data_IF_754021575112
#
_entry.id   IF_754021575112
#
_cell.length_a   1.000
_cell.length_b   1.000
_cell.length_c   1.000
_cell.angle_alpha   90.00
_cell.angle_beta   90.00
_cell.angle_gamma   90.00
#
_symmetry.space_group_name_H-M   'P 1'
#
loop_
_entity.id
_entity.type
_entity.pdbx_description
1 polymer ?
#
# COMPACT_ATOMS: atom_id res chain seq x y z
N UNK A 1 -9.30 -21.18 7.40
CA UNK A 1 -7.97 -21.43 6.12
C UNK A 1 -7.37 -20.57 6.91
N UNK A 2 -6.26 -21.58 6.99
CA UNK A 2 -4.29 -21.35 7.62
C UNK A 2 -4.08 -20.35 6.96
N UNK A 3 -3.88 -19.02 7.53
CA UNK A 3 -2.72 -18.08 7.25
C UNK A 3 -1.39 -18.93 7.28
N UNK A 4 -0.79 -18.86 5.95
CA UNK A 4 0.28 -19.46 5.44
C UNK A 4 1.30 -18.35 6.60
N UNK A 5 2.39 -19.22 7.08
CA UNK A 5 3.07 -18.03 8.10
C UNK A 5 4.57 -17.73 7.29
N UNK A 6 4.01 -16.76 6.43
CA UNK A 6 5.07 -15.89 5.92
C UNK A 6 6.27 -15.58 6.43
N UNK A 7 7.49 -16.08 6.54
CA UNK A 7 8.60 -15.97 6.92
C UNK A 7 9.64 -15.19 6.19
N UNK A 8 10.23 -13.86 6.94
CA UNK A 8 11.57 -13.46 6.41
C UNK A 8 12.71 -13.09 6.87
N UNK A 9 13.96 -13.84 6.10
CA UNK A 9 15.03 -13.68 6.86
C UNK A 9 15.40 -12.05 6.97
N UNK A 10 16.15 -11.75 8.60
CA UNK A 10 16.58 -10.46 8.62
C UNK A 10 16.73 -9.61 7.88
N UNK A 11 17.40 -9.92 6.98
CA UNK A 11 18.23 -9.36 5.83
C UNK A 11 16.72 -8.77 4.85
N UNK A 12 16.38 -9.09 4.66
CA UNK A 12 14.57 -9.07 3.96
C UNK A 12 14.05 -7.96 4.33
N UNK A 13 13.79 -7.93 5.82
CA UNK A 13 13.36 -7.28 6.91
C UNK A 13 14.01 -6.00 7.29
N UNK A 14 15.36 -5.84 6.81
CA UNK A 14 16.12 -5.41 6.86
C UNK A 14 16.09 -3.90 5.65
N UNK A 15 15.60 -4.72 4.83
CA UNK A 15 15.48 -4.21 3.49
C UNK A 15 13.89 -3.49 3.37
N UNK A 16 13.11 -4.25 3.59
CA UNK A 16 11.54 -3.56 4.21
C UNK A 16 11.71 -2.18 4.85
N UNK A 17 12.81 -2.19 6.02
CA UNK A 17 12.70 -1.07 6.77
C UNK A 17 13.06 0.12 6.30
N UNK A 18 13.84 0.43 5.26
CA UNK A 18 14.50 1.65 4.31
C UNK A 18 12.93 2.16 4.10
N UNK A 19 12.02 2.08 3.23
CA UNK A 19 10.65 2.39 2.96
C UNK A 19 9.91 1.67 2.48
N UNK A 20 8.68 1.67 3.03
CA UNK A 20 7.81 1.49 2.65
C UNK A 20 7.20 1.03 1.28
N UNK A 21 7.37 1.41 0.21
CA UNK A 21 7.77 1.24 -1.42
C UNK A 21 8.54 -0.12 -1.41
N UNK A 22 9.18 -0.82 -0.77
CA UNK A 22 9.82 -1.99 -0.33
C UNK A 22 9.19 -3.16 -0.18
N UNK A 23 8.09 -2.75 1.10
CA UNK A 23 6.69 -3.74 1.24
C UNK A 23 5.83 -3.60 0.36
N UNK A 24 5.80 -2.83 -0.33
CA UNK A 24 4.29 -2.73 -0.78
C UNK A 24 4.57 -3.12 -2.48
N UNK A 25 5.99 -3.55 -2.60
CA UNK A 25 6.71 -4.08 -4.09
C UNK A 25 6.40 -5.84 -3.42
N UNK A 26 6.57 -6.08 -2.75
CA UNK A 26 7.10 -7.42 -1.96
C UNK A 26 5.06 -7.94 -1.71
N UNK A 27 4.98 -9.23 -2.49
CA UNK A 27 3.66 -9.86 -2.56
C UNK A 27 2.89 -10.12 -0.91
N UNK A 28 4.12 -11.02 -0.92
CA UNK A 28 3.91 -11.63 0.78
C UNK A 28 3.55 -10.31 1.86
N UNK A 29 4.48 -9.67 2.48
CA UNK A 29 5.17 -8.17 3.05
C UNK A 29 3.56 -7.67 2.84
N UNK A 30 2.92 -7.19 1.68
CA UNK A 30 2.02 -6.42 1.25
C UNK A 30 0.58 -7.29 1.95
N UNK A 31 0.74 -8.31 1.94
CA UNK A 31 -0.41 -8.78 2.35
C UNK A 31 -0.52 -9.04 3.68
N UNK A 32 1.13 -9.15 4.28
CA UNK A 32 0.66 -9.11 5.84
C UNK A 32 0.56 -7.81 6.22
N UNK A 33 1.06 -6.84 5.31
CA UNK A 33 0.51 -5.44 6.10
C UNK A 33 -0.96 -5.32 5.68
N UNK A 34 -1.45 -5.94 5.32
CA UNK A 34 -2.99 -5.33 5.00
C UNK A 34 -3.63 -6.60 5.90
N UNK A 35 -3.21 -7.89 6.80
CA UNK A 35 -3.57 -8.27 7.38
C UNK A 35 -3.43 -7.83 9.20
N UNK A 36 -1.76 -7.15 9.09
CA UNK A 36 -1.52 -5.87 10.28
C UNK A 36 -2.41 -4.92 10.29
N UNK A 37 -3.07 -4.15 9.55
CA UNK A 37 -3.76 -3.15 9.80
C UNK A 37 -5.54 -3.74 9.86
N UNK A 38 -5.67 -4.67 9.68
CA UNK A 38 -6.62 -5.04 10.00
C UNK A 38 -7.35 -5.75 11.32
N UNK A 39 -5.75 -6.49 11.93
CA UNK A 39 -5.86 -6.59 13.65
C UNK A 39 -5.87 -5.03 14.26
N UNK A 40 -4.96 -4.32 13.80
CA UNK A 40 -5.34 -2.66 14.58
C UNK A 40 -5.78 -2.29 14.05
N UNK A 41 -7.01 -2.98 13.52
CA UNK A 41 -8.29 -1.88 13.04
C UNK A 41 -8.09 -0.80 12.46
N UNK A 42 -6.82 -0.47 11.99
CA UNK A 42 -7.18 0.59 10.67
C UNK A 42 -7.53 0.83 9.61
N UNK A 43 -8.55 1.06 9.61
CA UNK A 43 -9.68 1.11 8.65
C UNK A 43 -9.21 1.76 7.28
N UNK A 44 -9.28 3.37 8.14
CA UNK A 44 -8.58 4.54 7.09
C UNK A 44 -7.09 3.94 6.11
N UNK A 45 -6.04 3.57 6.54
CA UNK A 45 -5.14 2.76 6.18
C UNK A 45 -5.30 1.44 4.94
N UNK A 46 -6.61 0.77 5.66
CA UNK A 46 -6.69 -0.71 4.73
C UNK A 46 -7.14 0.36 3.19
N UNK A 47 -8.10 1.46 3.37
CA UNK A 47 -8.44 1.77 2.07
C UNK A 47 -7.42 2.71 1.45
N UNK A 48 -6.39 3.03 1.95
CA UNK A 48 -5.21 3.94 1.58
C UNK A 48 -4.14 2.66 0.81
N UNK A 49 -4.35 1.42 1.44
CA UNK A 49 -3.59 -0.02 0.87
C UNK A 49 -4.46 -0.68 -0.49
N UNK A 50 -5.84 -0.35 -0.48
CA UNK A 50 -6.75 -0.87 -1.61
C UNK A 50 -6.41 0.09 -2.73
N UNK A 51 -6.31 1.53 -2.11
CA UNK A 51 -6.35 2.84 -3.46
C UNK A 51 -4.67 1.59 -4.03
N UNK A 52 -3.68 1.74 -3.65
CA UNK A 52 -2.39 1.37 -4.31
C UNK A 52 -2.42 0.46 -5.10
N UNK A 53 -3.27 -0.61 -4.30
CA UNK A 53 -3.37 -2.03 -5.16
C UNK A 53 -3.96 -1.67 -6.66
N UNK A 54 -5.31 -1.24 -6.69
CA UNK A 54 -6.09 -0.98 -7.83
C UNK A 54 -5.51 -0.13 -8.69
N UNK A 55 -4.73 1.09 -8.05
CA UNK A 55 -3.95 2.47 -8.62
C UNK A 55 -2.53 0.64 -9.43
N UNK A 56 -1.85 0.12 -8.68
CA UNK A 56 -0.92 -0.83 -9.52
C UNK A 56 -1.63 -1.62 -10.49
N UNK A 57 -2.94 -2.08 -10.37
CA UNK A 57 -3.64 -3.06 -11.33
C UNK A 57 -3.80 -2.43 -12.61
N UNK A 58 -3.93 -1.33 -12.67
CA UNK A 58 -4.35 -0.37 -13.88
C UNK A 58 -3.14 -0.28 -14.85
N UNK A 59 -2.27 0.07 -14.05
CA UNK A 59 -0.77 0.37 -14.72
C UNK A 59 -0.62 -0.96 -15.40
N UNK A 60 -0.73 -1.70 -14.92
CA UNK A 60 -0.72 -3.40 -15.67
C UNK A 60 -1.41 -3.38 -16.64
N UNK A 61 -2.33 -2.73 -16.88
CA UNK A 61 -4.30 -3.08 -17.83
C UNK A 61 -4.12 -4.41 -17.19
N UNK A 62 -4.91 -4.55 -16.23
CA UNK A 62 -5.06 -5.76 -15.74
C UNK A 62 -6.67 -5.40 -14.97
N UNK A 63 -7.85 -5.55 -15.69
CA UNK A 63 -8.81 -5.14 -16.08
C UNK A 63 -9.31 -2.95 -16.36
N UNK A 64 -10.93 -3.12 -16.04
CA UNK A 64 -11.26 -2.12 -16.59
C UNK A 64 -11.01 -0.52 -15.79
N UNK A 65 -10.61 0.02 -16.26
CA UNK A 65 -9.88 1.36 -15.92
C UNK A 65 -11.17 2.27 -15.37
N UNK A 66 -11.55 2.73 -14.34
CA UNK A 66 -12.11 3.43 -14.03
C UNK A 66 -12.16 4.96 -13.07
N UNK A 67 -11.86 5.65 -13.64
CA UNK A 67 -12.12 7.09 -13.58
C UNK A 67 -12.82 7.45 -11.98
N UNK A 68 -13.89 7.67 -12.37
CA UNK A 68 -14.81 8.05 -11.28
C UNK A 68 -14.64 7.08 -9.69
N UNK A 69 -14.44 5.68 -10.26
CA UNK A 69 -14.56 4.44 -9.20
C UNK A 69 -13.06 5.11 -7.98
N UNK A 70 -11.69 5.33 -8.79
CA UNK A 70 -10.36 6.19 -8.11
C UNK A 70 -10.74 7.47 -7.88
N UNK A 71 -11.82 8.56 -8.40
CA UNK A 71 -11.99 10.23 -7.27
C UNK A 71 -13.10 9.59 -6.29
N UNK A 72 -13.60 8.25 -6.17
CA UNK A 72 -14.34 7.84 -4.98
C UNK A 72 -14.02 7.59 -3.97
N UNK A 73 -12.65 6.45 -4.42
CA UNK A 73 -11.54 5.68 -3.18
C UNK A 73 -10.85 6.89 -2.57
N UNK A 74 -10.40 8.03 -3.18
CA UNK A 74 -9.95 9.09 -3.23
C UNK A 74 -10.18 10.25 -2.15
N UNK A 75 -11.88 10.50 -2.29
CA UNK A 75 -12.53 11.32 -1.69
C UNK A 75 -12.83 10.59 -0.04
N UNK A 76 -12.19 9.41 -0.08
CA UNK A 76 -12.72 8.57 1.02
C UNK A 76 -11.39 8.32 1.82
N UNK A 77 -10.25 9.48 1.24
CA UNK A 77 -8.91 9.26 2.22
C UNK A 77 -9.15 10.74 2.31
N UNK A 78 -8.93 10.99 4.12
CA UNK A 78 -8.50 12.87 4.09
C UNK A 78 -6.91 13.44 4.32
N UNK A 79 -6.17 12.63 4.08
CA UNK A 79 -4.84 12.87 4.07
C UNK A 79 -4.27 12.58 2.54
N UNK A 80 -4.74 12.39 1.58
CA UNK A 80 -4.72 12.72 0.21
C UNK A 80 -4.42 14.02 -0.37
N UNK A 81 -3.24 14.13 -0.63
CA UNK A 81 -2.81 15.64 -1.54
C UNK A 81 -3.74 15.51 -3.41
N UNK A 82 -4.67 15.78 -3.43
CA UNK A 82 -5.71 15.92 -4.38
C UNK A 82 -4.87 17.25 -5.24
N UNK A 83 -4.28 17.97 -5.08
CA UNK A 83 -4.06 19.27 -5.99
C UNK A 83 -2.91 18.94 -6.88
N UNK A 84 -1.94 18.32 -6.71
CA UNK A 84 -0.82 17.72 -8.37
C UNK A 84 -2.18 16.81 -8.85
N UNK A 85 -3.01 16.00 -8.25
CA UNK A 85 -3.38 15.22 -9.04
C UNK A 85 -4.25 15.47 -10.37
N UNK A 86 -4.76 16.82 -9.69
CA UNK A 86 -5.98 17.56 -10.49
C UNK A 86 -5.45 18.11 -12.23
N UNK A 87 -3.87 17.95 -12.21
CA UNK A 87 -3.23 18.72 -13.17
C UNK A 87 -2.54 17.95 -14.00
N UNK A 88 -2.72 16.76 -13.86
CA UNK A 88 -1.92 15.57 -14.64
C UNK A 88 -3.33 14.97 -15.59
N UNK A 89 -2.87 14.96 -17.32
CA UNK A 89 -3.58 14.89 -18.00
C UNK A 89 -3.44 13.14 -18.37
N UNK A 90 -2.39 12.76 -18.06
CA UNK A 90 -2.05 11.46 -18.48
C UNK A 90 -2.80 10.07 -17.66
N UNK A 91 -3.41 9.33 -18.15
CA UNK A 91 -3.67 7.99 -17.22
C UNK A 91 -2.66 7.47 -16.55
N UNK A 92 -1.43 7.09 -16.76
CA UNK A 92 -0.08 6.33 -16.17
C UNK A 92 0.32 7.56 -15.23
N UNK A 93 0.63 8.72 -15.63
CA UNK A 93 1.31 9.67 -14.73
C UNK A 93 0.06 9.77 -13.57
N UNK A 94 -1.33 10.11 -13.64
CA UNK A 94 -1.95 9.65 -12.46
C UNK A 94 -1.91 8.84 -11.67
N UNK A 95 -1.78 7.40 -12.21
CA UNK A 95 -1.70 6.22 -11.30
C UNK A 95 -0.39 6.23 -10.26
N UNK A 96 0.61 6.62 -11.49
CA UNK A 96 1.89 6.55 -10.49
C UNK A 96 1.98 7.90 -9.42
N UNK A 97 1.33 8.67 -9.20
CA UNK A 97 1.31 9.89 -8.71
C UNK A 97 -0.18 9.10 -7.60
N UNK A 98 -1.28 8.99 -7.59
CA UNK A 98 -1.74 7.87 -6.32
C UNK A 98 -0.85 6.76 -5.52
N UNK A 99 -0.16 5.70 -6.52
CA UNK A 99 0.60 4.92 -5.96
C UNK A 99 1.75 5.72 -5.02
N UNK A 100 2.54 6.47 -5.30
CA UNK A 100 3.22 7.67 -4.65
C UNK A 100 2.35 8.16 -3.31
N UNK A 101 1.42 8.89 -3.60
CA UNK A 101 0.97 9.35 -2.63
C UNK A 101 0.24 8.58 -1.51
N UNK A 102 -0.30 7.46 -1.96
CA UNK A 102 -0.51 6.07 -1.16
C UNK A 102 0.73 5.61 -0.17
N UNK A 103 1.89 5.51 -0.85
CA UNK A 103 3.25 5.07 0.00
C UNK A 103 3.47 6.03 0.31
N UNK A 104 3.29 7.09 0.50
CA UNK A 104 3.74 8.66 1.80
C UNK A 104 2.75 7.90 2.72
N UNK A 105 1.57 8.22 2.93
CA UNK A 105 0.52 7.58 3.39
C UNK A 105 0.90 6.72 4.36
N UNK A 106 0.91 5.57 3.54
CA UNK A 106 1.32 4.22 4.28
C UNK A 106 2.53 3.86 5.10
N UNK A 107 3.29 5.47 4.98
CA UNK A 107 4.95 5.23 5.32
C UNK A 107 5.35 5.42 7.04
N UNK A 108 3.66 6.05 7.05
CA UNK A 108 3.50 6.19 8.43
C UNK A 108 3.26 5.23 9.93
N UNK A 109 3.38 3.84 9.33
CA UNK A 109 3.11 2.76 9.84
C UNK A 109 4.15 2.10 9.65
N UNK A 110 5.04 1.96 8.38
CA UNK A 110 6.15 1.56 8.67
C UNK A 110 7.43 0.90 9.55
N UNK A 111 7.55 2.16 10.56
CA UNK A 111 8.26 1.25 12.02
C UNK A 111 7.43 0.88 12.79
N UNK A 112 6.09 1.01 12.65
CA UNK A 112 5.53 -0.04 13.39
C UNK A 112 5.47 -1.65 12.94
N UNK A 113 5.49 -1.65 11.56
CA UNK A 113 4.70 -2.82 10.90
C UNK A 113 6.55 -3.81 10.71
N UNK A 114 7.16 -2.79 10.55
CA UNK A 114 8.40 -3.67 10.97
C UNK A 114 9.18 -4.21 12.33
N UNK A 115 8.53 -3.69 13.29
CA UNK A 115 8.46 -4.48 14.60
C UNK A 115 7.67 -5.53 14.67
N UNK A 116 6.40 -5.09 14.08
CA UNK A 116 5.53 -6.45 13.79
C UNK A 116 6.56 -7.47 13.37
N UNK A 117 6.46 -7.85 12.08
CA UNK A 117 7.40 -8.39 11.28
C UNK A 117 8.49 -8.68 12.26
N UNK A 118 9.21 -8.41 12.75
CA UNK A 118 10.52 -8.93 13.33
C UNK A 118 9.70 -9.86 14.66
N UNK A 119 8.76 -9.57 14.89
CA UNK A 119 8.48 -10.44 16.09
C UNK A 119 7.36 -11.70 15.90
N UNK A 120 7.14 -11.33 14.58
CA UNK A 120 5.75 -12.02 14.25
C UNK A 120 6.48 -13.13 13.22
N UNK A 121 6.96 -12.75 12.25
CA UNK A 121 7.32 -12.89 10.83
C UNK A 121 8.93 -13.40 10.63
N UNK A 122 9.45 -13.28 11.64
CA UNK A 122 11.47 -13.18 11.10
C UNK A 122 11.18 -15.01 11.36
N UNK A 123 12.39 -15.40 10.17
CA UNK A 123 12.98 -16.41 10.14
C UNK A 123 13.91 -16.89 11.23
#
# INVERSE_FOLDING_TARGET
MASRIHKFPRREIGRFSDRIQNVLDNKDAREILGEYLKEVKRRDLQNVLKLWKEAAKYLKDEGPYSEEEMWDQIDGIDDFNINPLMTISEKNDKLIYIQQESARILNRVLSVFIKYLEQKHMQ
#
